data_IF_524438835801
#
_entry.id   IF_524438835801
#
_cell.length_a   1.000
_cell.length_b   1.000
_cell.length_c   1.000
_cell.angle_alpha   90.00
_cell.angle_beta   90.00
_cell.angle_gamma   90.00
#
_symmetry.space_group_name_H-M   'P 1'
#
loop_
_entity.id
_entity.type
_entity.pdbx_description
1 polymer ?
#
# COMPACT_ATOMS: atom_id res chain seq x y z
N UNK A 1 -39.59 11.70 15.81
CA UNK A 1 -39.70 10.63 15.07
C UNK A 1 -38.27 10.17 15.01
N UNK A 2 -38.41 8.59 15.19
CA UNK A 2 -37.09 7.95 14.92
C UNK A 2 -37.38 7.58 13.07
N UNK A 3 -38.00 7.53 12.70
CA UNK A 3 -38.41 7.28 11.26
C UNK A 3 -37.46 8.85 10.28
N UNK A 4 -37.96 10.03 11.24
CA UNK A 4 -37.11 10.93 10.35
C UNK A 4 -35.36 11.11 10.29
N UNK A 5 -34.98 10.56 11.78
CA UNK A 5 -33.58 10.30 11.84
C UNK A 5 -33.45 9.37 10.56
N UNK A 6 -33.78 7.72 10.67
CA UNK A 6 -33.51 7.48 9.57
C UNK A 6 -33.51 7.36 7.98
N UNK A 7 -34.49 8.15 7.76
CA UNK A 7 -34.51 8.80 6.43
C UNK A 7 -33.43 9.83 6.24
N UNK A 8 -32.94 10.81 7.40
CA UNK A 8 -31.54 11.40 6.71
C UNK A 8 -30.54 10.65 6.76
N UNK A 9 -30.14 9.30 7.99
CA UNK A 9 -29.30 8.70 7.33
C UNK A 9 -29.44 7.88 6.61
N UNK A 10 -30.09 7.14 5.60
CA UNK A 10 -30.42 6.74 4.60
C UNK A 10 -30.45 7.63 3.21
N UNK A 11 -30.93 9.17 3.33
CA UNK A 11 -30.49 10.07 2.05
C UNK A 11 -28.86 10.43 2.61
N UNK A 12 -28.37 10.75 3.32
CA UNK A 12 -26.75 10.98 3.51
C UNK A 12 -25.70 9.69 2.67
N UNK A 13 -26.21 8.15 3.20
CA UNK A 13 -25.81 6.99 2.86
C UNK A 13 -25.73 7.20 1.11
N UNK A 14 -27.16 7.43 0.62
CA UNK A 14 -27.32 7.28 -1.08
C UNK A 14 -27.00 8.76 -1.33
N UNK A 15 -26.49 9.68 -0.75
CA UNK A 15 -26.14 10.85 -1.42
C UNK A 15 -24.58 10.48 -1.98
N UNK A 16 -23.54 10.28 -0.90
CA UNK A 16 -22.65 9.71 -0.80
C UNK A 16 -22.33 8.53 -1.59
N UNK A 17 -23.15 7.57 -1.60
CA UNK A 17 -22.53 6.43 -2.87
C UNK A 17 -22.87 6.78 -4.09
N UNK A 18 -23.69 7.92 -4.64
CA UNK A 18 -24.01 8.31 -5.77
C UNK A 18 -22.94 9.74 -6.52
N UNK A 19 -22.33 10.37 -5.09
CA UNK A 19 -21.27 11.33 -5.69
C UNK A 19 -20.08 10.49 -5.76
N UNK A 20 -19.74 9.30 -4.95
CA UNK A 20 -18.47 7.88 -5.12
C UNK A 20 -18.88 7.44 -6.48
N UNK A 21 -19.95 7.17 -6.73
CA UNK A 21 -20.27 6.40 -8.42
C UNK A 21 -19.70 7.55 -9.45
N UNK A 22 -20.61 8.70 -9.15
CA UNK A 22 -19.95 9.49 -10.16
C UNK A 22 -18.51 9.65 -10.41
N UNK A 23 -18.26 10.37 -9.40
CA UNK A 23 -15.88 10.04 -9.13
C UNK A 23 -15.55 9.09 -9.92
N UNK A 24 -15.68 8.04 -9.93
CA UNK A 24 -15.72 6.92 -10.29
C UNK A 24 -15.84 6.79 -11.74
N UNK A 25 -17.11 7.26 -12.24
CA UNK A 25 -17.08 7.75 -13.61
C UNK A 25 -16.77 8.43 -14.26
N UNK A 26 -15.79 9.35 -13.45
CA UNK A 26 -15.29 10.51 -14.27
C UNK A 26 -13.89 9.96 -14.34
N UNK A 27 -12.77 9.29 -13.37
CA UNK A 27 -11.98 8.73 -13.41
C UNK A 27 -11.93 8.14 -14.01
N UNK A 28 -12.58 7.36 -14.35
CA UNK A 28 -13.03 5.94 -15.54
C UNK A 28 -12.75 6.36 -16.93
N UNK A 29 -13.43 7.64 -17.19
CA UNK A 29 -13.24 8.47 -18.54
C UNK A 29 -12.22 9.15 -18.72
N UNK A 30 -11.31 9.63 -17.87
CA UNK A 30 -10.01 9.75 -18.18
C UNK A 30 -9.07 8.66 -18.06
N UNK A 31 -9.15 7.37 -17.83
CA UNK A 31 -8.62 6.58 -18.03
C UNK A 31 -8.79 5.82 -19.84
N UNK A 32 -10.33 5.82 -19.61
CA UNK A 32 -10.27 6.10 -21.32
C UNK A 32 -9.72 6.96 -22.05
N UNK A 33 -9.80 7.99 -22.02
CA UNK A 33 -8.92 9.01 -22.66
C UNK A 33 -7.81 8.50 -22.57
N UNK A 34 -7.23 8.61 -21.69
CA UNK A 34 -5.54 7.99 -21.97
C UNK A 34 -5.66 6.84 -22.77
N UNK A 35 -6.17 5.84 -22.80
CA UNK A 35 -6.33 4.64 -23.95
C UNK A 35 -6.09 5.09 -25.36
N UNK A 36 -7.32 5.78 -25.79
CA UNK A 36 -7.40 7.00 -26.93
C UNK A 36 -6.04 7.31 -26.90
N UNK A 37 -5.50 8.14 -26.79
CA UNK A 37 -4.19 8.54 -26.90
C UNK A 37 -2.44 8.17 -27.09
N UNK A 38 -2.65 6.60 -26.04
CA UNK A 38 -1.63 6.04 -26.28
C UNK A 38 -2.18 4.75 -27.31
N UNK A 39 -1.21 4.50 -28.31
CA UNK A 39 -0.88 3.25 -28.91
C UNK A 39 0.34 2.17 -28.62
N UNK A 40 0.30 1.58 -28.45
CA UNK A 40 0.95 0.42 -28.07
C UNK A 40 1.78 -0.65 -29.14
N UNK A 41 2.69 -0.91 -29.14
CA UNK A 41 3.59 -2.18 -28.94
C UNK A 41 3.80 -3.01 -28.89
N UNK A 42 3.01 -4.30 -29.32
CA UNK A 42 3.30 -5.79 -28.63
C UNK A 42 2.78 -6.27 -27.33
N UNK A 43 1.82 -5.45 -26.73
CA UNK A 43 1.25 -5.60 -25.96
C UNK A 43 -0.34 -4.55 -25.96
N UNK A 44 -1.24 -5.25 -24.76
CA UNK A 44 -2.45 -4.72 -25.03
C UNK A 44 -2.57 -4.06 -23.61
N UNK A 45 -2.91 -1.97 -23.89
CA UNK A 45 -2.77 -1.44 -22.95
C UNK A 45 -4.04 -1.66 -21.87
N UNK A 46 -5.11 -1.81 -22.87
CA UNK A 46 -6.42 -1.94 -21.67
C UNK A 46 -6.61 -3.25 -20.78
N UNK A 47 -6.38 -4.10 -21.34
CA UNK A 47 -5.58 -4.99 -20.41
C UNK A 47 -5.05 -5.01 -18.78
N UNK A 48 -4.19 -3.85 -18.86
CA UNK A 48 -3.50 -2.88 -18.01
C UNK A 48 -4.13 -2.26 -17.57
N UNK A 49 -4.34 -1.00 -18.01
CA UNK A 49 -5.11 -0.51 -17.24
C UNK A 49 -6.52 0.02 -16.78
N UNK A 50 -7.12 -0.91 -17.62
CA UNK A 50 -8.72 -1.35 -17.05
C UNK A 50 -8.63 -2.99 -15.71
N UNK A 51 -8.00 -3.52 -15.46
CA UNK A 51 -7.33 -4.58 -14.66
C UNK A 51 -7.76 -4.31 -13.26
N UNK A 52 -7.31 -2.66 -13.15
CA UNK A 52 -7.73 -2.67 -11.57
C UNK A 52 -9.01 -1.86 -11.94
N UNK A 53 -10.34 -1.68 -10.54
CA UNK A 53 -11.49 -1.52 -10.86
C UNK A 53 -11.22 -0.23 -10.17
N UNK A 54 -10.12 -0.01 -9.17
CA UNK A 54 -10.11 1.02 -8.07
C UNK A 54 -9.02 2.18 -8.59
N UNK A 55 -8.02 1.62 -9.33
CA UNK A 55 -7.50 2.15 -10.57
C UNK A 55 -8.14 4.32 -10.67
N UNK A 56 -7.34 5.22 -10.29
CA UNK A 56 -7.72 6.63 -10.22
C UNK A 56 -6.50 6.93 -10.78
N UNK A 57 -6.99 7.97 -11.68
CA UNK A 57 -6.03 9.44 -12.29
C UNK A 57 -5.53 10.24 -11.78
N UNK A 58 -4.10 10.58 -11.63
CA UNK A 58 -3.78 11.04 -10.48
C UNK A 58 -3.12 12.79 -11.46
N UNK A 59 -2.15 12.40 -12.56
CA UNK A 59 -1.44 13.75 -13.00
C UNK A 59 -0.85 13.00 -14.76
N UNK A 60 -1.22 14.32 -15.85
CA UNK A 60 -0.46 13.72 -16.48
C UNK A 60 0.86 15.09 -16.99
N UNK A 61 1.61 15.16 -17.95
CA UNK A 61 2.80 16.12 -18.04
C UNK A 61 3.80 15.48 -18.86
N UNK A 62 4.45 16.37 -19.76
CA UNK A 62 5.95 16.40 -19.53
C UNK A 62 7.50 16.33 -18.70
N UNK A 63 7.55 15.06 -19.15
CA UNK A 63 8.97 15.28 -18.18
C UNK A 63 10.10 14.84 -19.28
N UNK A 64 11.51 15.51 -19.07
CA UNK A 64 12.84 14.87 -19.75
C UNK A 64 13.55 13.97 -18.92
N UNK A 65 13.73 13.06 -19.28
CA UNK A 65 14.16 11.51 -19.05
C UNK A 65 15.61 11.79 -19.24
N UNK A 66 16.19 11.80 -18.77
CA UNK A 66 17.52 11.74 -18.85
C UNK A 66 18.28 9.59 -18.66
N UNK A 67 18.93 9.29 -19.95
CA UNK A 67 18.87 7.81 -19.90
C UNK A 67 20.16 7.54 -19.15
N UNK A 68 21.26 6.65 -18.64
CA UNK A 68 22.84 6.04 -17.91
C UNK A 68 23.58 7.33 -18.48
N UNK A 69 23.43 7.37 -20.04
CA UNK A 69 24.57 7.92 -21.11
C UNK A 69 24.79 9.30 -21.29
N UNK A 70 23.75 9.90 -19.92
CA UNK A 70 23.38 11.63 -20.47
C UNK A 70 22.64 12.03 -21.53
N UNK A 71 22.18 11.15 -22.22
CA UNK A 71 21.19 11.80 -23.57
C UNK A 71 19.50 12.27 -22.73
N UNK A 72 19.37 13.54 -23.00
CA UNK A 72 17.71 13.56 -23.31
C UNK A 72 16.72 13.60 -23.54
N UNK A 73 15.87 12.83 -23.64
CA UNK A 73 14.22 12.42 -24.28
C UNK A 73 13.48 13.20 -23.52
N UNK A 74 12.50 14.13 -24.42
CA UNK A 74 10.96 14.08 -23.83
C UNK A 74 10.26 13.27 -23.60
N UNK A 75 9.43 13.11 -23.03
CA UNK A 75 8.42 11.65 -22.96
C UNK A 75 7.56 12.77 -22.00
N UNK A 76 6.22 11.98 -22.60
CA UNK A 76 5.02 12.33 -21.74
C UNK A 76 4.18 11.18 -21.05
N UNK A 77 3.56 11.85 -19.89
CA UNK A 77 3.79 10.67 -18.65
C UNK A 77 2.70 10.99 -18.22
N UNK A 78 2.20 9.67 -18.10
CA UNK A 78 1.18 9.87 -16.75
C UNK A 78 0.97 8.55 -15.18
N UNK A 79 0.26 9.14 -14.72
CA UNK A 79 0.61 8.69 -12.89
C UNK A 79 -0.87 8.42 -13.15
N UNK A 80 -1.19 6.87 -12.53
CA UNK A 80 -2.63 6.54 -11.92
C UNK A 80 -1.67 6.06 -10.30
N UNK A 81 -2.83 5.96 -9.71
CA UNK A 81 -2.75 5.83 -8.11
C UNK A 81 -1.71 4.71 -7.65
N UNK A 82 -1.34 3.65 -8.71
CA UNK A 82 -1.01 2.45 -8.58
C UNK A 82 -0.01 1.78 -10.13
N UNK A 83 0.39 2.97 -11.25
CA UNK A 83 1.12 2.72 -12.20
C UNK A 83 1.44 3.92 -13.03
N UNK A 84 2.73 4.08 -13.04
CA UNK A 84 3.32 5.10 -13.59
C UNK A 84 4.09 4.88 -15.23
N UNK A 85 3.47 5.42 -16.02
CA UNK A 85 3.38 5.18 -17.21
C UNK A 85 4.02 6.42 -17.97
N UNK A 86 5.35 5.38 -18.81
CA UNK A 86 6.24 6.75 -19.75
C UNK A 86 6.18 6.44 -21.22
N UNK A 87 5.58 7.61 -21.96
CA UNK A 87 5.56 7.06 -23.17
C UNK A 87 6.22 8.48 -24.46
N UNK A 88 6.49 7.61 -25.67
CA UNK A 88 7.04 8.32 -26.74
C UNK A 88 5.96 9.58 -27.17
N UNK A 89 6.23 10.74 -27.77
CA UNK A 89 5.26 11.19 -28.60
C UNK A 89 5.49 10.46 -30.14
N UNK A 90 3.84 10.81 -30.71
CA UNK A 90 4.14 10.15 -31.72
C UNK A 90 3.21 10.92 -32.95
N UNK A 91 2.87 12.57 -32.39
CA UNK A 91 1.76 13.74 -32.83
C UNK A 91 1.71 14.35 -32.04
N UNK A 92 0.81 15.10 -32.11
CA UNK A 92 -0.15 16.29 -31.13
C UNK A 92 -1.17 15.24 -30.67
N UNK A 93 -0.32 15.08 -29.19
CA UNK A 93 -1.49 14.64 -28.15
C UNK A 93 -1.61 12.66 -28.36
N UNK A 94 -0.90 12.12 -29.26
CA UNK A 94 -0.81 11.05 -29.46
C UNK A 94 0.52 10.66 -29.03
N UNK A 95 0.41 9.00 -29.04
CA UNK A 95 1.63 8.68 -27.34
C UNK A 95 1.76 6.97 -28.19
N UNK A 96 3.20 7.04 -27.96
CA UNK A 96 3.64 5.13 -28.11
C UNK A 96 3.91 4.79 -27.28
N UNK A 97 3.72 3.89 -26.29
CA UNK A 97 4.40 2.78 -25.56
C UNK A 97 4.95 1.58 -25.96
N UNK A 98 6.03 1.33 -25.20
CA UNK A 98 6.39 -0.47 -25.13
C UNK A 98 6.29 -0.77 -23.76
N UNK A 99 6.21 -1.87 -23.53
CA UNK A 99 5.95 -2.91 -22.16
C UNK A 99 7.28 -2.13 -20.67
N UNK A 100 8.12 -1.60 -21.51
CA UNK A 100 9.28 -1.25 -20.42
C UNK A 100 8.78 0.45 -19.90
N UNK A 101 7.92 0.78 -20.82
CA UNK A 101 7.20 1.99 -20.56
C UNK A 101 6.18 2.10 -19.27
N UNK A 102 5.68 0.82 -18.66
CA UNK A 102 5.09 0.34 -17.99
C UNK A 102 5.85 0.26 -16.29
N UNK A 103 5.11 1.32 -15.21
CA UNK A 103 6.24 1.20 -14.07
C UNK A 103 5.25 0.91 -12.73
N UNK A 104 4.97 0.09 -12.22
CA UNK A 104 4.40 -0.51 -11.22
C UNK A 104 4.68 0.20 -9.93
N UNK A 105 3.78 0.98 -8.86
CA UNK A 105 4.19 1.84 -7.85
C UNK A 105 4.49 0.81 -6.75
N UNK A 106 4.17 -0.22 -6.44
CA UNK A 106 4.09 -0.93 -5.74
C UNK A 106 5.99 -1.91 -5.64
N UNK A 107 6.50 -1.44 -6.79
CA UNK A 107 7.93 -2.05 -6.69
C UNK A 107 8.70 -0.88 -7.09
N UNK A 108 8.22 0.58 -6.84
CA UNK A 108 8.93 1.89 -7.02
C UNK A 108 9.50 2.85 -6.19
N UNK A 109 10.74 2.55 -5.97
CA UNK A 109 11.38 3.57 -5.45
C UNK A 109 11.85 4.84 -5.76
N UNK A 110 11.82 5.99 -5.48
CA UNK A 110 11.92 7.56 -5.53
C UNK A 110 13.20 7.79 -5.18
N UNK A 111 14.43 8.08 -5.48
CA UNK A 111 15.58 9.15 -5.28
C UNK A 111 15.59 10.58 -5.39
N UNK A 112 15.57 11.60 -4.66
CA UNK A 112 15.16 13.07 -5.11
C UNK A 112 16.99 12.82 -4.89
N UNK A 113 17.35 13.63 -6.41
CA UNK A 113 18.94 14.41 -6.28
C UNK A 113 18.67 15.73 -6.27
N UNK A 114 19.38 16.61 -4.93
CA UNK A 114 19.86 17.87 -4.90
C UNK A 114 21.17 17.74 -5.12
N UNK A 115 20.85 19.06 -5.76
CA UNK A 115 22.17 20.10 -6.36
C UNK A 115 23.33 19.76 -5.46
N UNK A 116 24.70 19.09 -5.63
CA UNK A 116 25.73 19.45 -4.95
C UNK A 116 26.34 20.52 -5.71
N UNK A 117 27.16 21.56 -5.01
CA UNK A 117 27.61 23.02 -5.12
C UNK A 117 28.68 23.11 -6.19
N UNK A 118 28.95 21.92 -6.53
CA UNK A 118 30.01 21.56 -8.16
C UNK A 118 29.18 21.61 -9.50
N UNK A 119 28.22 21.22 -9.81
CA UNK A 119 27.51 21.08 -10.99
C UNK A 119 26.58 21.91 -11.59
N UNK A 120 27.47 22.84 -11.69
CA UNK A 120 26.68 23.96 -12.26
C UNK A 120 26.29 23.87 -13.80
N UNK A 121 25.16 23.28 -13.58
CA UNK A 121 24.58 23.68 -14.93
C UNK A 121 23.15 22.60 -15.25
N UNK A 122 22.62 22.13 -14.22
CA UNK A 122 21.85 20.80 -14.40
C UNK A 122 20.65 21.36 -13.38
N UNK A 123 19.39 21.23 -13.46
CA UNK A 123 18.52 21.12 -12.53
C UNK A 123 17.97 20.11 -11.92
N UNK A 124 17.37 20.40 -11.06
CA UNK A 124 16.85 19.36 -10.37
C UNK A 124 16.38 18.46 -10.53
N UNK A 125 16.56 16.85 -10.25
CA UNK A 125 16.04 15.95 -10.68
C UNK A 125 15.52 14.88 -10.18
N UNK A 126 15.15 13.62 -10.54
CA UNK A 126 14.66 12.58 -9.31
C UNK A 126 15.02 11.12 -10.04
N UNK A 127 15.60 10.16 -9.81
CA UNK A 127 15.55 8.83 -10.20
C UNK A 127 14.91 7.99 -9.73
N UNK A 128 13.93 6.78 -10.48
CA UNK A 128 13.01 5.83 -10.69
C UNK A 128 13.49 4.88 -10.45
N UNK A 129 13.65 3.71 -9.60
CA UNK A 129 13.85 2.61 -9.24
C UNK A 129 13.07 1.45 -9.29
N UNK A 130 13.17 0.07 -10.03
CA UNK A 130 12.16 -0.85 -9.86
C UNK A 130 12.86 -2.11 -8.84
N UNK A 131 12.43 -2.42 -7.74
CA UNK A 131 12.42 -3.76 -7.27
C UNK A 131 12.12 -4.80 -8.56
N UNK A 132 13.04 -5.93 -8.47
CA UNK A 132 12.65 -7.18 -9.69
C UNK A 132 11.19 -7.96 -9.20
N UNK A 133 11.13 -8.76 -9.61
CA UNK A 133 9.54 -9.69 -9.46
C UNK A 133 10.39 -10.72 -8.31
N UNK A 134 11.59 -11.17 -9.18
CA UNK A 134 12.40 -12.35 -8.46
C UNK A 134 13.17 -11.96 -7.10
N UNK A 135 12.47 -10.71 -6.63
CA UNK A 135 13.39 -10.40 -5.37
C UNK A 135 15.18 -9.64 -5.99
N UNK A 136 15.45 -9.17 -4.85
CA UNK A 136 17.15 -8.59 -5.31
C UNK A 136 16.45 -6.69 -5.39
N UNK A 137 18.13 -5.99 -5.34
CA UNK A 137 18.19 -4.66 -5.16
C UNK A 137 17.35 -4.10 -6.23
N UNK A 138 16.71 -2.70 -5.63
CA UNK A 138 16.28 -1.76 -6.88
C UNK A 138 17.00 -1.54 -7.76
N UNK A 139 16.64 -1.60 -8.89
CA UNK A 139 17.45 -1.47 -10.63
C UNK A 139 17.12 0.46 -11.26
N UNK A 140 17.72 1.00 -11.48
CA UNK A 140 17.68 2.62 -11.69
C UNK A 140 17.43 2.23 -13.45
N UNK A 141 15.93 3.25 -13.48
CA UNK A 141 15.23 2.72 -14.76
C UNK A 141 15.46 4.06 -15.44
N UNK A 142 15.24 5.32 -15.04
CA UNK A 142 15.81 6.58 -15.12
C UNK A 142 16.07 7.30 -14.72
N UNK A 143 16.73 8.79 -15.07
CA UNK A 143 16.61 10.03 -13.97
C UNK A 143 15.90 11.06 -14.85
N UNK A 144 14.29 11.72 -14.97
CA UNK A 144 13.78 12.91 -14.81
C UNK A 144 14.08 14.00 -14.55
N UNK A 145 13.64 15.15 -15.13
CA UNK A 145 14.14 16.46 -15.20
C UNK A 145 12.66 16.99 -15.11
N UNK A 146 12.38 18.48 -15.13
CA UNK A 146 11.75 19.33 -15.85
C UNK A 146 11.63 20.63 -16.21
N UNK A 147 10.86 21.21 -17.02
CA UNK A 147 11.80 22.29 -17.41
C UNK A 147 11.46 23.50 -16.36
N UNK A 148 10.71 23.58 -14.83
CA UNK A 148 10.83 24.51 -14.01
C UNK A 148 11.10 23.34 -12.82
N UNK A 149 11.07 24.17 -11.99
CA UNK A 149 11.64 23.52 -10.07
C UNK A 149 9.82 23.56 -9.57
N UNK A 150 9.22 24.20 -9.85
CA UNK A 150 7.55 24.08 -9.26
C UNK A 150 6.96 22.61 -9.99
N UNK A 151 6.88 22.67 -11.20
CA UNK A 151 6.56 21.27 -11.65
C UNK A 151 6.99 20.24 -11.33
N UNK A 152 8.37 20.39 -11.22
CA UNK A 152 9.08 18.85 -10.74
C UNK A 152 8.59 18.76 -9.55
N UNK A 153 8.51 19.56 -8.49
CA UNK A 153 7.93 19.45 -6.57
C UNK A 153 6.73 18.85 -7.01
N UNK A 154 6.13 19.57 -8.45
CA UNK A 154 4.75 18.78 -7.83
C UNK A 154 4.33 16.88 -8.26
N UNK A 155 5.57 16.83 -9.58
CA UNK A 155 5.68 15.71 -9.80
C UNK A 155 6.25 14.59 -8.66
N UNK A 156 6.89 15.23 -7.65
CA UNK A 156 7.60 14.63 -6.66
C UNK A 156 6.95 14.41 -5.45
N UNK A 157 5.88 15.17 -5.46
CA UNK A 157 4.81 15.52 -4.55
C UNK A 157 4.09 14.08 -4.56
N UNK A 158 3.11 14.01 -5.87
CA UNK A 158 2.43 13.14 -6.04
C UNK A 158 2.97 11.74 -6.54
N UNK A 159 4.34 11.78 -6.28
CA UNK A 159 4.93 10.30 -6.95
C UNK A 159 5.29 9.85 -6.02
N UNK A 160 5.78 10.58 -4.86
CA UNK A 160 6.24 9.88 -3.67
C UNK A 160 4.50 9.51 -2.62
N UNK A 161 3.70 10.30 -2.93
CA UNK A 161 2.47 10.05 -2.44
C UNK A 161 1.95 8.84 -2.58
N UNK A 162 1.73 8.25 -3.86
CA UNK A 162 1.57 7.16 -4.47
C UNK A 162 2.22 5.97 -3.99
N UNK A 163 3.73 6.18 -4.34
CA UNK A 163 4.25 5.15 -4.24
C UNK A 163 4.41 4.97 -2.42
N UNK A 164 3.92 5.86 -1.77
CA UNK A 164 4.02 5.55 0.07
C UNK A 164 2.36 4.65 0.27
N UNK A 165 1.70 4.89 -0.39
CA UNK A 165 0.15 4.74 -0.30
C UNK A 165 0.34 2.99 -0.76
N UNK A 166 1.17 3.19 -1.76
CA UNK A 166 1.17 0.80 -2.28
C UNK A 166 1.82 0.37 -1.54
N UNK A 167 2.81 1.22 -0.63
CA UNK A 167 3.70 0.66 0.42
C UNK A 167 3.40 0.40 1.46
N UNK A 168 1.96 0.90 2.22
CA UNK A 168 1.90 1.50 3.00
C UNK A 168 1.00 0.13 4.02
N UNK A 169 1.58 -0.38 5.47
CA UNK A 169 1.51 -1.49 5.74
C UNK A 169 0.49 -1.51 7.04
N UNK A 170 1.19 -0.75 7.85
CA UNK A 170 0.88 -0.19 9.53
C UNK A 170 -0.50 1.13 8.89
N UNK A 171 -1.13 0.85 9.49
CA UNK A 171 -2.26 1.76 9.75
C UNK A 171 -3.22 1.94 8.10
N UNK A 172 -3.19 0.45 7.72
CA UNK A 172 -3.85 0.02 6.59
C UNK A 172 -4.53 -0.74 6.53
N UNK A 173 -6.12 -1.01 5.98
CA UNK A 173 -6.91 -1.91 6.54
C UNK A 173 -6.29 -3.35 6.33
N UNK A 174 -6.41 -4.71 6.80
CA UNK A 174 -6.62 -5.84 6.91
C UNK A 174 -6.71 -6.75 5.18
N UNK A 175 -8.00 -6.21 4.03
CA UNK A 175 -7.76 -6.28 2.94
C UNK A 175 -7.44 -5.69 1.85
N UNK A 176 -7.00 -4.05 2.34
CA UNK A 176 -5.77 -3.63 1.51
C UNK A 176 -4.19 -4.34 2.17
N UNK A 177 -3.77 -4.50 2.49
CA UNK A 177 -2.20 -4.74 3.02
C UNK A 177 -2.66 -6.25 2.17
N UNK A 178 -3.43 -7.76 2.61
CA UNK A 178 -3.34 -8.51 1.67
C UNK A 178 -3.48 -8.49 0.07
N UNK A 179 -4.26 -7.41 -0.08
CA UNK A 179 -4.64 -7.56 -1.83
C UNK A 179 -3.36 -6.79 -2.35
N UNK A 180 -2.15 -5.90 -1.99
CA UNK A 180 -0.80 -5.59 -1.96
C UNK A 180 0.44 -6.81 -2.24
N UNK A 181 -0.18 -7.60 -1.44
CA UNK A 181 0.69 -9.33 -0.81
C UNK A 181 -0.04 -10.05 -1.56
N UNK A 182 -1.23 -10.25 -2.51
CA UNK A 182 -1.76 -11.30 -3.22
C UNK A 182 -0.81 -12.50 -3.67
N UNK A 183 -0.30 -11.71 -4.32
CA UNK A 183 1.15 -12.50 -5.67
C UNK A 183 1.75 -13.48 -4.49
N UNK A 184 1.94 -13.14 -3.08
CA UNK A 184 2.65 -13.86 -2.51
C UNK A 184 1.94 -15.70 -1.90
N UNK A 185 0.63 -15.82 -2.20
CA UNK A 185 0.15 -16.67 -1.50
C UNK A 185 0.27 -16.73 -0.12
N UNK A 186 -0.20 -15.55 0.17
CA UNK A 186 -0.14 -15.54 1.96
C UNK A 186 -1.86 -15.29 2.07
N UNK A 187 -2.69 -16.22 3.10
CA UNK A 187 -3.83 -15.80 3.84
C UNK A 187 -3.56 -14.74 5.18
N UNK A 188 -2.48 -15.00 5.29
CA UNK A 188 -1.75 -13.63 6.56
C UNK A 188 -0.76 -12.57 6.23
N UNK A 189 -0.87 -11.37 6.71
CA UNK A 189 -0.01 -10.10 5.95
C UNK A 189 1.67 -11.00 6.46
N UNK A 190 2.50 -10.87 5.45
CA UNK A 190 3.63 -10.97 5.51
C UNK A 190 4.10 -10.63 6.89
N UNK A 191 4.33 -9.27 7.42
CA UNK A 191 4.76 -9.03 8.45
C UNK A 191 4.46 -9.75 10.16
N UNK A 192 2.60 -10.26 9.99
CA UNK A 192 2.22 -11.26 10.64
C UNK A 192 2.93 -12.55 10.76
N UNK A 193 3.25 -13.29 9.59
CA UNK A 193 3.60 -14.43 9.29
C UNK A 193 5.04 -14.49 9.83
N UNK A 194 5.89 -13.84 9.56
CA UNK A 194 7.39 -13.63 9.77
C UNK A 194 7.12 -13.02 11.43
N UNK A 195 6.90 -12.82 11.89
CA UNK A 195 6.82 -12.43 13.19
C UNK A 195 6.16 -13.77 14.43
N UNK A 196 4.56 -14.12 13.93
CA UNK A 196 4.90 -15.93 14.56
C UNK A 196 5.48 -16.55 14.06
N UNK A 197 6.30 -16.73 12.93
CA UNK A 197 7.28 -17.66 12.62
C UNK A 197 9.13 -17.51 14.03
N UNK A 198 9.41 -16.41 13.72
CA UNK A 198 10.48 -15.92 14.40
C UNK A 198 9.87 -15.79 16.07
N UNK A 199 9.03 -15.31 16.56
CA UNK A 199 8.72 -15.66 17.94
C UNK A 199 8.28 -17.44 18.37
N UNK A 200 8.13 -18.61 17.31
CA UNK A 200 7.92 -19.73 17.51
C UNK A 200 8.88 -20.11 17.98
N UNK A 201 9.66 -19.64 16.71
CA UNK A 201 11.22 -20.53 17.10
C UNK A 201 11.98 -20.10 17.93
N UNK A 202 11.82 -18.99 18.91
CA UNK A 202 13.18 -18.36 19.56
C UNK A 202 12.14 -17.89 21.39
N UNK A 203 10.71 -17.33 20.84
CA UNK A 203 9.96 -16.86 22.05
C UNK A 203 9.39 -17.68 22.87
N UNK A 204 9.09 -19.14 22.87
CA UNK A 204 8.38 -19.68 23.61
C UNK A 204 9.46 -19.66 25.20
N UNK A 205 9.97 -19.42 25.44
CA UNK A 205 10.35 -19.66 26.69
C UNK A 205 10.95 -18.34 27.34
N UNK A 206 11.13 -17.33 26.48
CA UNK A 206 11.35 -15.88 26.74
C UNK A 206 10.68 -15.25 27.97
N UNK A 207 10.92 -14.52 29.19
CA UNK A 207 10.47 -14.05 30.03
C UNK A 207 10.16 -12.99 29.82
N UNK A 208 8.58 -12.70 29.97
CA UNK A 208 7.64 -11.27 29.87
C UNK A 208 7.62 -11.16 28.56
N UNK A 209 7.84 -12.16 27.59
CA UNK A 209 7.27 -11.51 25.79
C UNK A 209 5.76 -10.99 26.00
N UNK A 210 5.30 -10.33 25.42
CA UNK A 210 4.25 -9.43 24.79
C UNK A 210 4.12 -8.67 26.37
N UNK A 211 4.82 -8.20 27.87
CA UNK A 211 4.43 -7.52 28.81
C UNK A 211 6.08 -6.52 28.46
N UNK A 212 6.71 -7.02 28.48
CA UNK A 212 8.01 -6.03 28.59
C UNK A 212 8.32 -5.33 26.82
N UNK A 213 8.14 -4.62 26.80
CA UNK A 213 8.77 -3.13 25.77
C UNK A 213 9.54 -3.86 25.17
N UNK A 214 10.30 -3.79 23.66
CA UNK A 214 11.27 -3.72 23.02
C UNK A 214 11.67 -2.26 22.66
N UNK A 215 13.15 -2.45 22.27
CA UNK A 215 14.13 -0.82 21.94
C UNK A 215 13.15 -0.15 21.32
N UNK A 216 12.12 1.05 21.78
CA UNK A 216 11.23 1.77 20.78
C UNK A 216 11.32 2.83 19.41
N UNK A 217 13.14 2.40 20.09
CA UNK A 217 13.48 3.16 18.70
C UNK A 217 13.56 2.77 17.72
N UNK A 218 14.52 0.98 17.74
CA UNK A 218 14.37 -0.03 16.56
C UNK A 218 12.98 -0.38 15.92
N UNK A 219 11.89 -0.67 16.78
CA UNK A 219 10.41 -0.74 16.25
C UNK A 219 9.99 0.15 15.42
N UNK A 220 10.17 1.83 15.59
CA UNK A 220 9.91 2.77 14.93
C UNK A 220 10.72 2.93 13.67
N UNK A 221 12.05 2.51 14.22
CA UNK A 221 12.83 2.09 12.63
C UNK A 221 12.11 1.12 11.88
N UNK A 222 12.15 0.20 12.04
CA UNK A 222 11.32 -1.04 11.50
C UNK A 222 10.13 -0.76 10.61
N UNK A 223 8.91 -0.12 11.44
CA UNK A 223 7.70 0.68 11.02
C UNK A 223 7.79 1.65 9.98
N UNK A 224 9.16 2.28 9.95
CA UNK A 224 9.43 3.31 8.62
C UNK A 224 9.95 2.97 8.06
N UNK A 225 10.33 1.31 7.81
CA UNK A 225 11.21 0.83 6.30
C UNK A 225 10.07 -0.07 6.03
N UNK A 226 8.96 -1.14 7.11
CA UNK A 226 7.89 -1.28 6.00
C UNK A 226 7.09 -0.25 5.56
N UNK A 227 7.22 0.46 5.48
CA UNK A 227 6.04 1.39 5.44
C UNK A 227 6.42 2.14 4.32
N UNK A 228 7.55 1.67 4.34
CA UNK A 228 8.42 2.14 2.35
C UNK A 228 8.82 0.92 1.82
N UNK A 229 8.35 -0.32 1.66
CA UNK A 229 8.08 -1.30 1.04
C UNK A 229 9.33 -1.93 1.01
N UNK A 230 10.01 -1.74 2.29
CA UNK A 230 11.25 -2.97 2.70
C UNK A 230 10.78 -3.61 3.57
N UNK A 231 11.38 -5.10 2.97
CA UNK A 231 10.97 -6.04 3.84
C UNK A 231 12.32 -6.11 5.27
N UNK A 232 12.07 -5.85 6.05
CA UNK A 232 13.11 -6.11 7.27
C UNK A 232 14.19 -7.46 7.36
N UNK A 233 15.09 -7.98 8.11
CA UNK A 233 15.55 -9.31 8.38
C UNK A 233 14.55 -9.30 9.95
N UNK A 234 13.59 -9.67 10.74
CA UNK A 234 13.34 -10.01 11.96
C UNK A 234 13.96 -11.57 12.36
N UNK A 235 14.63 -11.65 11.64
CA UNK A 235 15.11 -13.46 12.27
C UNK A 235 16.32 -12.65 13.11
N UNK A 236 17.19 -11.24 12.78
CA UNK A 236 18.12 -10.87 14.03
C UNK A 236 17.80 -10.16 14.91
N UNK A 237 16.39 -9.49 14.72
CA UNK A 237 15.95 -8.60 16.41
C UNK A 237 15.75 -9.83 17.37
N UNK A 238 15.91 -8.63 18.34
CA UNK A 238 15.47 -8.85 19.72
C UNK A 238 14.18 -9.28 19.97
N UNK A 239 13.44 -10.32 20.08
CA UNK A 239 11.87 -11.37 20.66
C UNK A 239 11.20 -9.93 21.06
N UNK A 240 11.31 -8.99 22.06
CA UNK A 240 10.41 -8.12 22.66
C UNK A 240 10.65 -6.61 21.06
N UNK A 241 11.32 -6.73 20.47
CA UNK A 241 11.19 -5.88 19.33
C UNK A 241 10.28 -6.39 18.25
N UNK A 242 10.08 -7.50 17.64
CA UNK A 242 9.34 -8.38 17.04
C UNK A 242 8.14 -8.29 17.37
N UNK A 243 7.86 -8.89 18.86
CA UNK A 243 6.43 -8.73 19.79
C UNK A 243 5.89 -7.52 19.89
N UNK A 244 6.28 -6.34 19.84
CA UNK A 244 6.03 -4.59 19.81
C UNK A 244 5.54 -4.55 18.43
N UNK A 245 5.99 -4.71 17.09
CA UNK A 245 6.26 -4.85 16.18
C UNK A 245 4.28 -5.71 15.93
N UNK A 246 4.22 -6.47 16.07
CA UNK A 246 2.74 -7.74 16.14
C UNK A 246 2.16 -6.67 16.46
N UNK A 247 2.13 -6.67 18.11
CA UNK A 247 1.34 -5.36 18.87
C UNK A 247 1.01 -4.67 17.93
N UNK A 248 2.13 -3.42 17.73
CA UNK A 248 1.84 -2.03 16.97
C UNK A 248 0.90 -2.41 15.54
N UNK A 249 1.39 -3.70 14.81
CA UNK A 249 0.57 -3.49 13.64
C UNK A 249 -1.14 -3.65 14.05
N UNK A 250 -1.42 -4.33 14.75
CA UNK A 250 -2.92 -5.22 14.99
C UNK A 250 -3.25 -3.79 15.70
N UNK A 251 -3.08 -2.56 16.49
CA UNK A 251 -3.17 -1.68 16.82
C UNK A 251 -3.40 -0.74 15.97
N UNK A 252 -2.82 -0.75 15.10
CA UNK A 252 -2.55 0.31 13.75
C UNK A 252 -3.81 -0.21 12.84
N UNK A 253 -4.51 -1.01 13.11
CA UNK A 253 -5.51 -1.31 12.31
C UNK A 253 -6.25 0.13 12.50
N UNK A 254 -7.18 0.10 11.05
CA UNK A 254 -8.17 1.10 11.31
C UNK A 254 -9.96 0.90 11.62
N UNK A 255 -9.89 -0.66 11.94
CA UNK A 255 -10.80 -1.24 12.42
C UNK A 255 -10.03 -2.24 13.51
N UNK A 256 -10.57 -2.12 15.07
CA UNK A 256 -9.97 -3.73 15.37
C UNK A 256 -10.15 -5.06 15.20
N UNK A 257 -9.10 -5.72 14.98
CA UNK A 257 -9.00 -7.08 14.46
C UNK A 257 -10.73 -7.78 14.75
N UNK A 258 -11.06 -7.57 15.77
CA UNK A 258 -12.27 -8.45 16.39
C UNK A 258 -13.14 -7.59 16.04
N UNK A 259 -13.73 -6.35 15.11
CA UNK A 259 -14.39 -5.63 14.62
C UNK A 259 -14.78 -4.71 15.80
N UNK A 260 -15.16 -3.35 15.79
CA UNK A 260 -15.82 -2.14 16.83
C UNK A 260 -17.33 -3.49 17.17
N UNK A 261 -18.29 -3.65 16.91
CA UNK A 261 -19.34 -4.32 17.38
C UNK A 261 -19.05 -5.76 18.22
N UNK A 262 -17.92 -6.08 18.08
CA UNK A 262 -17.68 -7.81 18.60
C UNK A 262 -16.97 -6.98 20.12
N UNK A 263 -15.97 -6.00 19.93
CA UNK A 263 -15.25 -5.74 21.30
C UNK A 263 -16.29 -4.81 22.27
N UNK A 264 -17.45 -4.60 21.64
CA UNK A 264 -18.83 -3.35 22.19
C UNK A 264 -19.14 -4.27 23.25
N UNK A 265 -19.44 -6.01 22.62
CA UNK A 265 -20.21 -6.97 23.01
C UNK A 265 -19.01 -7.60 24.25
N UNK A 266 -17.70 -7.94 24.15
CA UNK A 266 -16.88 -8.55 24.88
C UNK A 266 -17.06 -7.90 26.20
N UNK A 267 -17.18 -6.20 26.24
CA UNK A 267 -16.67 -4.82 26.66
C UNK A 267 -17.77 -4.98 27.85
N UNK A 268 -19.25 -5.27 27.66
CA UNK A 268 -20.09 -5.34 28.72
C UNK A 268 -19.93 -5.87 29.82
N UNK A 269 -20.64 -5.76 30.94
CA UNK A 269 -21.08 -6.35 32.43
C UNK A 269 -21.24 -7.79 32.01
N UNK A 270 -21.56 -8.47 30.91
CA UNK A 270 -21.84 -9.81 30.36
C UNK A 270 -20.33 -10.76 30.64
N UNK A 271 -19.88 -10.50 31.87
CA UNK A 271 -18.81 -11.33 31.27
C UNK A 271 -18.81 -13.29 31.47
N UNK A 272 -20.42 -12.89 31.87
CA UNK A 272 -21.17 -14.70 32.44
C UNK A 272 -21.25 -15.01 31.11
N UNK A 273 -20.85 -14.08 29.78
CA UNK A 273 -21.41 -15.08 28.35
C UNK A 273 -20.26 -15.39 27.64
N UNK A 274 -19.30 -15.69 28.48
CA UNK A 274 -18.26 -16.98 27.09
C UNK A 274 -18.44 -17.79 26.85
N UNK A 275 -20.25 -18.38 27.26
CA UNK A 275 -20.85 -19.27 26.36
C UNK A 275 -21.06 -18.64 24.88
N UNK A 276 -20.80 -17.82 24.81
CA UNK A 276 -21.30 -16.83 23.38
C UNK A 276 -20.22 -17.04 22.45
N UNK A 277 -18.97 -17.77 22.57
CA UNK A 277 -18.21 -17.99 21.33
C UNK A 277 -19.09 -19.67 21.08
N UNK A 278 -19.20 -20.18 21.66
CA UNK A 278 -20.43 -21.52 21.36
C UNK A 278 -22.38 -20.79 20.95
N UNK A 279 -22.43 -19.46 21.39
CA UNK A 279 -23.95 -18.94 21.07
C UNK A 279 -23.96 -17.88 19.94
N UNK A 280 -22.71 -17.42 19.36
CA UNK A 280 -22.76 -16.49 18.16
C UNK A 280 -23.59 -17.48 17.23
N UNK A 281 -24.71 -17.52 17.04
CA UNK A 281 -25.61 -18.22 15.96
C UNK A 281 -25.34 -17.80 14.68
N UNK A 282 -24.39 -16.99 14.26
CA UNK A 282 -23.50 -17.00 12.95
C UNK A 282 -22.28 -16.52 13.28
N UNK A 283 -20.78 -16.65 13.67
CA UNK A 283 -19.73 -15.64 13.91
C UNK A 283 -19.25 -15.17 12.25
N UNK A 284 -19.98 -15.92 11.30
CA UNK A 284 -19.91 -15.74 9.88
C UNK A 284 -20.16 -14.31 9.18
N UNK A 285 -21.18 -13.99 9.93
CA UNK A 285 -22.17 -12.35 9.16
C UNK A 285 -21.21 -11.34 9.91
N UNK A 286 -20.50 -11.65 11.16
CA UNK A 286 -20.37 -10.59 11.97
C UNK A 286 -18.91 -10.08 11.98
N UNK A 287 -17.69 -11.00 11.54
CA UNK A 287 -16.14 -10.81 11.42
C UNK A 287 -16.13 -11.27 10.23
N UNK A 288 -15.25 -10.19 9.43
CA UNK A 288 -14.65 -10.66 7.88
C UNK A 288 -13.72 -12.07 7.67
N UNK A 289 -13.88 -12.54 6.54
CA UNK A 289 -12.79 -13.78 6.37
C UNK A 289 -11.51 -13.81 6.46
N UNK A 290 -11.06 -12.34 6.31
CA UNK A 290 -9.79 -12.39 6.27
C UNK A 290 -9.38 -12.10 8.03
N UNK A 291 -10.52 -11.13 9.01
CA UNK A 291 -10.27 -11.48 10.07
C UNK A 291 -10.33 -13.10 11.08
N UNK A 292 -11.40 -13.05 10.37
CA UNK A 292 -11.19 -14.79 11.20
C UNK A 292 -10.23 -15.54 10.82
N UNK A 293 -9.65 -15.48 9.79
CA UNK A 293 -8.28 -15.85 8.95
C UNK A 293 -7.33 -15.82 10.32
N UNK A 294 -7.09 -14.43 10.07
CA UNK A 294 -6.02 -13.74 11.27
C UNK A 294 -6.10 -14.01 12.79
N UNK A 295 -7.30 -14.17 13.24
CA UNK A 295 -7.53 -14.53 14.51
C UNK A 295 -7.22 -15.80 14.38
N UNK A 296 -7.53 -16.96 13.89
CA UNK A 296 -7.50 -18.65 13.77
C UNK A 296 -5.98 -18.42 14.58
N UNK A 297 -4.77 -17.97 13.27
CA UNK A 297 -3.30 -17.59 13.19
C UNK A 297 -2.68 -17.46 14.40
N UNK A 298 -3.52 -16.39 14.93
CA UNK A 298 -2.80 -15.42 16.32
C UNK A 298 -3.34 -16.21 17.32
N UNK A 299 -4.57 -16.79 17.22
CA UNK A 299 -5.17 -17.80 18.23
C UNK A 299 -4.29 -18.88 19.04
N UNK A 300 -4.03 -19.77 17.43
CA UNK A 300 -3.09 -20.82 17.70
C UNK A 300 -1.41 -20.65 17.63
N UNK A 301 -1.00 -19.54 17.62
CA UNK A 301 0.10 -19.19 17.95
C UNK A 301 0.36 -18.78 19.41
N UNK A 302 -0.47 -18.48 20.43
CA UNK A 302 -0.57 -17.65 21.79
C UNK A 302 -0.99 -18.58 22.45
N UNK A 303 -1.83 -19.75 22.17
CA UNK A 303 -1.96 -20.84 22.69
C UNK A 303 -0.50 -21.62 23.27
N UNK A 304 0.41 -21.65 22.45
CA UNK A 304 1.47 -22.20 22.56
C UNK A 304 2.67 -21.27 23.67
N UNK A 305 2.05 -19.98 23.33
CA UNK A 305 3.28 -19.52 24.59
C UNK A 305 1.96 -19.54 25.60
N UNK A 306 2.99 -19.95 26.65
CA UNK A 306 3.11 -19.76 28.57
C UNK A 306 3.21 -18.34 28.56
N UNK A 307 2.01 -17.12 28.41
CA UNK A 307 1.96 -16.06 29.06
C UNK A 307 1.68 -16.28 30.14
#
# INVERSE_FOLDING_TARGET
>A
SCALKELIVALKLVKSKVEQQLYLSTERARIRNVLRRVNTEGFFLEDILLDDEERRYVKEGDLVMIDPNGKKNKRFCFLFSDLFLVTKSAGTDSFKMTSSGVFPLERATLWDIEKTEEEKGEGKSFSLFMTPTEGGPPIKKFTATCNTEAELYLWLAKLHHQIKLNHQIFGESLPDVLAKESGKGLVVPALVAQSIEVLQARGLLIPDLFIRCGNSNVTSSLKKMINRGKVPDLSSQCLHVVANLLEDYLLALPEPLLTYPLCEMLTGENLESYRIMGEIKNPDESVPLQNQQLIEVLCAFFCKIDC
#
